data_IF_506283222759
#
_entry.id   IF_506283222759
#
_cell.length_a   1.000
_cell.length_b   1.000
_cell.length_c   1.000
_cell.angle_alpha   90.00
_cell.angle_beta   90.00
_cell.angle_gamma   90.00
#
_symmetry.space_group_name_H-M   'P 1'
#
loop_
_entity.id
_entity.type
_entity.pdbx_description
1 polymer ?
#
# COMPACT_ATOMS: atom_id res chain seq x y z
N UNK A 1 4.57 -24.42 -19.15
CA UNK A 1 5.48 -22.97 -19.65
C UNK A 1 3.56 -21.95 -19.40
N UNK A 2 3.88 -21.39 -18.48
CA UNK A 2 2.83 -20.22 -18.82
C UNK A 2 3.44 -19.40 -20.14
N UNK A 3 2.59 -18.99 -21.02
CA UNK A 3 2.78 -18.49 -22.10
C UNK A 3 2.58 -16.82 -21.68
N UNK A 4 4.39 -16.36 -21.54
CA UNK A 4 4.37 -15.05 -21.14
C UNK A 4 3.56 -14.27 -22.33
N UNK A 5 2.10 -13.55 -22.00
CA UNK A 5 1.57 -12.78 -22.62
C UNK A 5 0.44 -12.23 -21.64
N UNK A 6 0.18 -11.34 -22.22
CA UNK A 6 -1.16 -10.39 -21.56
C UNK A 6 -2.68 -11.69 -21.09
N UNK A 7 -2.88 -11.95 -22.42
CA UNK A 7 -3.82 -13.03 -22.36
C UNK A 7 -3.83 -14.30 -21.61
N UNK A 8 -2.10 -14.66 -21.34
CA UNK A 8 -1.73 -16.09 -20.72
C UNK A 8 -1.97 -15.51 -19.09
N UNK A 9 -1.53 -14.46 -18.49
CA UNK A 9 -1.50 -13.63 -17.28
C UNK A 9 -2.92 -13.53 -16.91
N UNK A 10 -3.64 -13.21 -18.04
CA UNK A 10 -5.38 -13.06 -17.94
C UNK A 10 -6.01 -14.69 -17.38
N UNK A 11 -5.47 -15.64 -17.97
CA UNK A 11 -5.97 -16.89 -18.03
C UNK A 11 -5.29 -17.46 -16.46
N UNK A 12 -4.27 -17.27 -15.94
CA UNK A 12 -3.89 -17.61 -14.69
C UNK A 12 -4.39 -17.01 -13.43
N UNK A 13 -5.12 -15.47 -13.58
CA UNK A 13 -5.59 -14.94 -12.55
C UNK A 13 -7.20 -15.74 -11.73
N UNK A 14 -7.84 -16.84 -12.14
CA UNK A 14 -8.50 -17.26 -11.27
C UNK A 14 -8.00 -18.33 -9.93
N UNK A 15 -6.90 -18.84 -10.52
CA UNK A 15 -5.54 -19.73 -10.10
C UNK A 15 -4.86 -19.15 -8.65
N UNK A 16 -4.50 -18.22 -9.58
CA UNK A 16 -3.40 -17.12 -8.67
C UNK A 16 -4.96 -16.48 -7.38
N UNK A 17 -5.42 -15.84 -7.60
CA UNK A 17 -6.45 -15.54 -6.69
C UNK A 17 -7.13 -16.56 -5.87
N UNK A 18 -7.24 -17.79 -6.26
CA UNK A 18 -7.36 -19.27 -5.67
C UNK A 18 -6.44 -19.46 -4.31
N UNK A 19 -5.51 -19.07 -4.88
CA UNK A 19 -3.72 -19.38 -4.28
C UNK A 19 -3.59 -18.23 -2.97
N UNK A 20 -4.17 -16.88 -3.34
CA UNK A 20 -3.85 -15.85 -2.18
C UNK A 20 -5.35 -16.40 -1.45
N UNK A 21 -6.18 -16.08 -1.85
CA UNK A 21 -7.60 -16.43 -0.70
C UNK A 21 -7.04 -18.09 -0.03
N UNK A 22 -6.58 -18.72 -0.38
CA UNK A 22 -6.37 -20.10 0.45
C UNK A 22 -4.87 -19.73 1.59
N UNK A 23 -3.74 -18.83 1.13
CA UNK A 23 -3.01 -18.67 2.10
C UNK A 23 -3.23 -16.86 2.56
N UNK A 24 -4.30 -16.87 2.73
CA UNK A 24 -4.84 -15.17 3.00
C UNK A 24 -4.31 -14.99 4.48
N UNK A 25 -4.33 -15.77 5.28
CA UNK A 25 -3.96 -15.76 6.47
C UNK A 25 -2.40 -15.22 7.01
N UNK A 26 -1.45 -15.97 5.61
CA UNK A 26 0.14 -15.60 5.71
C UNK A 26 0.20 -14.19 5.29
N UNK A 27 -0.95 -14.16 4.48
CA UNK A 27 -0.32 -12.98 3.11
C UNK A 27 -0.68 -11.41 4.20
N UNK A 28 -1.78 -11.83 5.37
CA UNK A 28 -2.72 -10.59 5.65
C UNK A 28 -1.56 -10.12 7.14
N UNK A 29 -0.95 -11.14 8.16
CA UNK A 29 -0.31 -11.10 9.03
C UNK A 29 0.53 -10.49 9.47
N UNK A 30 1.52 -10.04 8.29
CA UNK A 30 2.62 -8.51 8.50
C UNK A 30 1.84 -7.31 8.43
N UNK A 31 0.55 -7.38 7.28
CA UNK A 31 -0.54 -6.15 7.59
C UNK A 31 -0.68 -5.77 8.52
N UNK A 32 -1.53 -6.94 9.36
CA UNK A 32 -2.21 -6.74 10.66
C UNK A 32 -1.51 -6.57 11.88
N UNK A 33 -0.01 -6.99 11.74
CA UNK A 33 0.94 -6.46 13.09
C UNK A 33 1.43 -5.04 12.63
N UNK A 34 1.40 -4.53 11.14
CA UNK A 34 1.78 -2.95 10.59
C UNK A 34 1.00 -1.98 11.38
N UNK A 35 -0.50 -2.11 11.14
CA UNK A 35 -1.47 -1.90 11.42
C UNK A 35 -1.55 -1.26 13.05
N UNK A 36 -1.32 -2.37 14.08
CA UNK A 36 -1.51 -2.09 14.99
C UNK A 36 -1.16 -0.66 15.73
N UNK A 37 -1.90 -0.11 16.55
CA UNK A 37 -1.56 0.87 17.20
C UNK A 37 -1.74 2.28 16.28
N UNK A 38 -2.69 2.34 15.05
CA UNK A 38 -2.20 2.71 13.96
C UNK A 38 -3.68 3.96 13.90
N UNK A 39 -3.31 4.97 13.65
CA UNK A 39 -4.29 6.06 13.39
C UNK A 39 -4.70 6.57 12.30
N UNK A 40 -3.71 6.68 11.39
CA UNK A 40 -3.60 6.69 9.83
C UNK A 40 -2.86 6.12 8.98
N UNK A 41 -3.40 5.72 7.96
CA UNK A 41 -3.07 5.02 6.97
C UNK A 41 -2.56 6.09 5.76
N UNK A 42 -1.56 6.18 5.36
CA UNK A 42 -1.34 6.60 4.07
C UNK A 42 -0.55 5.82 2.74
N UNK A 43 -1.46 5.47 1.68
CA UNK A 43 -1.42 4.35 0.44
C UNK A 43 -0.73 5.09 -0.12
N UNK A 44 0.54 4.63 -0.93
CA UNK A 44 1.38 5.11 -2.34
C UNK A 44 1.46 4.35 -3.16
N UNK A 45 0.88 4.88 -4.34
CA UNK A 45 1.22 3.70 -5.61
C UNK A 45 1.01 4.29 -7.18
N UNK A 46 1.26 4.40 -8.40
CA UNK A 46 1.09 4.78 -9.48
C UNK A 46 0.69 3.88 -10.97
N UNK A 47 -0.38 4.23 -11.14
CA UNK A 47 -1.22 3.63 -12.06
C UNK A 47 -2.55 3.27 -11.66
N UNK A 48 -2.38 1.61 -11.87
CA UNK A 48 -3.12 0.66 -11.12
C UNK A 48 -2.88 0.37 -9.81
N UNK A 49 -1.43 0.73 -9.40
CA UNK A 49 -1.73 0.23 -7.77
C UNK A 49 -1.86 2.08 -7.06
N UNK A 50 -2.39 2.98 -8.00
CA UNK A 50 -2.92 4.16 -7.32
C UNK A 50 -4.31 3.51 -7.22
N UNK A 51 -4.81 3.35 -8.30
CA UNK A 51 -6.59 2.52 -8.20
C UNK A 51 -6.88 1.79 -6.93
N UNK A 52 -5.56 0.60 -6.62
CA UNK A 52 -5.74 0.14 -5.74
C UNK A 52 -5.31 0.53 -4.64
N UNK A 53 -4.72 1.37 -3.97
CA UNK A 53 -4.68 2.65 -2.76
C UNK A 53 -6.05 3.12 -2.42
N UNK A 54 -6.34 4.00 -3.56
CA UNK A 54 -7.91 4.25 -3.35
C UNK A 54 -8.70 3.12 -2.52
N UNK A 55 -9.20 2.22 -3.70
CA UNK A 55 -10.13 1.03 -3.01
C UNK A 55 -9.49 0.59 -1.57
N UNK A 56 -8.79 0.32 -0.80
CA UNK A 56 -8.14 0.41 -0.01
C UNK A 56 -8.41 1.30 1.23
N UNK A 57 -8.15 2.78 0.58
CA UNK A 57 -8.74 4.12 1.77
C UNK A 57 -10.15 3.88 2.15
N UNK A 58 -10.88 3.70 0.91
CA UNK A 58 -12.72 3.16 1.40
C UNK A 58 -12.78 2.41 2.14
N UNK A 59 -12.25 1.19 2.02
CA UNK A 59 -12.40 -0.05 3.03
C UNK A 59 -11.99 0.53 3.91
N UNK A 60 -10.63 0.93 4.65
CA UNK A 60 -9.94 1.17 5.93
C UNK A 60 -10.69 2.30 7.10
N UNK A 61 -11.45 3.42 6.20
CA UNK A 61 -12.57 4.29 6.56
C UNK A 61 -14.10 3.74 7.08
N UNK A 62 -14.31 2.86 5.58
CA UNK A 62 -15.95 2.42 5.97
C UNK A 62 -15.97 0.96 7.30
N UNK A 63 -15.05 -0.23 6.88
CA UNK A 63 -15.15 -1.04 7.74
C UNK A 63 -13.99 -0.93 9.49
N UNK A 64 -13.16 -0.42 8.96
CA UNK A 64 -12.17 -0.20 10.14
C UNK A 64 -12.22 1.28 10.96
N UNK A 65 -13.10 1.89 10.61
CA UNK A 65 -13.20 3.17 10.95
C UNK A 65 -11.88 4.02 11.32
N UNK A 66 -10.63 3.85 10.20
CA UNK A 66 -9.37 4.40 10.32
C UNK A 66 -9.53 5.59 8.88
N UNK A 67 -8.79 6.65 9.68
CA UNK A 67 -8.17 7.83 8.58
C UNK A 67 -7.09 6.87 7.48
N UNK A 68 -7.29 7.10 6.46
CA UNK A 68 -7.00 6.55 5.39
C UNK A 68 -6.78 7.42 3.61
N UNK A 69 -5.78 7.79 3.14
CA UNK A 69 -6.11 8.70 1.98
C UNK A 69 -4.67 7.90 1.30
N UNK A 70 -5.01 7.90 0.29
CA UNK A 70 -4.19 7.23 -1.40
C UNK A 70 -3.67 8.44 -2.01
N UNK A 71 -2.68 8.17 -2.35
CA UNK A 71 -1.43 9.18 -3.00
C UNK A 71 -0.35 9.11 -4.57
N UNK A 72 -0.44 9.70 -5.42
CA UNK A 72 0.59 9.75 -6.45
C UNK A 72 1.49 9.88 -5.65
N UNK A 73 2.73 8.91 -5.41
CA UNK A 73 4.06 9.88 -4.53
C UNK A 73 4.59 11.15 -4.99
N UNK A 74 4.36 11.55 -5.85
CA UNK A 74 4.74 12.45 -6.64
C UNK A 74 3.99 13.79 -5.98
N UNK A 75 2.76 13.43 -6.18
CA UNK A 75 2.12 15.17 -5.74
C UNK A 75 1.76 14.69 -3.99
N UNK A 76 2.24 14.04 -3.25
CA UNK A 76 2.50 13.76 -1.97
C UNK A 76 3.86 14.87 -1.58
N UNK A 77 5.03 14.43 -2.47
CA UNK A 77 6.47 14.45 -2.22
C UNK A 77 6.15 16.37 -2.16
N UNK A 78 5.45 16.98 -3.03
CA UNK A 78 5.48 18.12 -3.56
C UNK A 78 4.74 18.88 -2.83
N UNK A 79 3.26 18.56 -2.23
CA UNK A 79 1.95 19.50 -2.03
C UNK A 79 1.18 18.61 -0.59
N UNK A 80 1.88 17.41 -0.13
CA UNK A 80 1.13 17.03 0.78
C UNK A 80 2.20 17.23 2.32
N UNK A 81 1.53 16.65 3.29
CA UNK A 81 2.04 15.98 4.57
C UNK A 81 1.31 15.27 5.04
N UNK A 82 2.34 14.33 5.68
CA UNK A 82 1.93 13.12 6.81
C UNK A 82 0.46 13.55 7.72
N UNK A 83 0.48 14.45 8.31
CA UNK A 83 -0.85 15.07 8.91
C UNK A 83 -0.74 16.48 9.73
N UNK A 84 -1.63 17.45 8.65
CA UNK A 84 -1.91 18.55 8.32
C UNK A 84 -2.50 19.32 9.65
N UNK A 85 -3.06 18.07 10.65
CA UNK A 85 -3.35 18.43 12.23
C UNK A 85 -2.16 18.67 12.91
N UNK A 86 -0.92 18.47 13.00
CA UNK A 86 -0.05 17.70 13.55
C UNK A 86 -0.65 17.30 15.07
N UNK A 87 -1.89 16.28 14.89
CA UNK A 87 -2.11 16.14 16.65
C UNK A 87 -1.28 14.71 16.37
N UNK A 88 -0.91 14.30 15.41
CA UNK A 88 -0.73 12.61 15.56
C UNK A 88 0.96 12.44 15.45
N UNK A 89 1.23 11.34 16.63
CA UNK A 89 2.76 10.98 16.71
C UNK A 89 3.12 10.14 15.20
N UNK A 90 4.59 10.51 14.50
CA UNK A 90 5.07 9.67 13.37
C UNK A 90 4.67 8.19 13.56
N UNK A 91 4.94 7.32 15.12
CA UNK A 91 4.20 6.04 14.95
C UNK A 91 3.12 5.49 14.76
N UNK A 92 2.19 6.61 14.78
CA UNK A 92 0.82 6.56 14.71
C UNK A 92 0.36 6.72 13.07
N UNK A 93 1.18 6.68 12.34
CA UNK A 93 0.76 6.86 10.73
C UNK A 93 2.16 5.75 9.82
N UNK A 94 0.80 5.04 9.27
CA UNK A 94 1.58 4.20 8.80
C UNK A 94 1.96 4.60 7.19
N UNK A 95 2.63 4.30 6.39
CA UNK A 95 2.88 4.37 5.17
C UNK A 95 3.21 2.83 4.48
N UNK A 96 2.23 2.90 3.37
CA UNK A 96 1.95 1.65 2.70
C UNK A 96 2.42 1.86 1.10
N UNK A 97 3.46 1.76 0.83
CA UNK A 97 4.11 1.51 -0.75
C UNK A 97 3.33 0.24 -1.53
N UNK A 98 2.67 0.44 -2.65
CA UNK A 98 1.85 -0.39 -2.95
C UNK A 98 2.65 -0.82 -4.59
N UNK A 99 3.10 -1.10 -5.37
CA UNK A 99 3.93 -1.37 -6.24
C UNK A 99 4.42 -2.90 -7.02
N UNK A 100 3.89 -3.16 -8.05
CA UNK A 100 3.66 -4.68 -7.88
C UNK A 100 5.33 -5.17 -9.17
N UNK A 101 5.61 -3.94 -9.42
CA UNK A 101 7.52 -4.21 -9.73
C UNK A 101 8.23 -3.98 -8.64
N UNK A 102 8.07 -3.77 -7.64
CA UNK A 102 8.58 -3.42 -6.57
C UNK A 102 9.65 -2.11 -7.12
N UNK A 103 9.81 -1.75 -8.36
CA UNK A 103 10.94 -0.54 -9.20
C UNK A 103 10.48 0.47 -9.35
N UNK A 104 9.15 1.02 -8.75
CA UNK A 104 8.80 2.18 -9.51
C UNK A 104 9.51 3.32 -8.18
N UNK A 105 9.98 4.15 -8.90
CA UNK A 105 11.01 5.40 -8.62
C UNK A 105 10.51 6.07 -7.68
N UNK A 106 9.35 6.61 -7.98
CA UNK A 106 8.41 7.51 -7.03
C UNK A 106 8.07 7.07 -5.50
N UNK A 107 7.45 6.05 -5.58
CA UNK A 107 7.10 4.85 -4.61
C UNK A 107 8.08 4.43 -3.73
N UNK A 108 9.46 4.00 -4.25
CA UNK A 108 10.50 3.81 -3.61
C UNK A 108 11.23 5.18 -2.79
N UNK A 109 11.32 5.93 -3.94
CA UNK A 109 11.43 7.53 -2.96
C UNK A 109 10.83 8.09 -1.81
N UNK A 110 9.32 7.76 -1.58
CA UNK A 110 8.54 8.09 -0.84
C UNK A 110 8.38 7.09 0.69
N UNK A 111 8.68 5.93 0.22
CA UNK A 111 9.48 4.57 1.25
C UNK A 111 10.33 5.19 1.96
N UNK A 112 11.55 5.33 1.16
CA UNK A 112 13.00 5.72 1.63
C UNK A 112 12.34 7.33 2.57
N UNK A 113 11.70 8.15 2.35
CA UNK A 113 11.39 9.18 2.65
C UNK A 113 10.48 9.00 4.30
N UNK A 114 9.46 7.98 4.31
CA UNK A 114 8.78 7.49 5.50
C UNK A 114 10.31 7.13 6.38
N UNK A 115 11.22 5.76 6.11
CA UNK A 115 11.67 5.43 7.03
C UNK A 115 12.86 6.32 7.51
N UNK A 116 13.44 6.91 6.71
CA UNK A 116 14.30 8.03 7.21
C UNK A 116 14.15 9.23 8.25
N UNK A 117 12.73 9.33 7.68
CA UNK A 117 12.06 10.26 8.84
C UNK A 117 11.24 9.52 10.42
N UNK A 118 11.62 8.12 10.47
CA UNK A 118 11.03 7.41 11.44
C UNK A 118 9.58 7.15 11.29
N UNK A 119 9.10 7.28 9.92
CA UNK A 119 7.54 6.55 9.96
C UNK A 119 7.71 5.25 9.82
N UNK A 120 6.24 4.34 10.64
CA UNK A 120 6.28 3.02 10.25
C UNK A 120 5.81 2.95 8.68
N UNK A 121 6.30 1.60 8.27
CA UNK A 121 6.44 1.38 6.47
C UNK A 121 5.93 0.01 5.87
N UNK A 122 5.55 -0.13 5.28
CA UNK A 122 4.65 -1.35 4.72
C UNK A 122 4.96 -1.64 3.31
N UNK A 123 5.35 -2.77 2.74
CA UNK A 123 5.72 -2.84 0.94
C UNK A 123 4.21 -3.85 0.94
N UNK A 124 3.74 -3.03 -0.25
CA UNK A 124 3.29 -4.39 -1.22
C UNK A 124 3.89 -4.66 -2.27
N UNK A 125 4.38 -5.30 -2.78
CA UNK A 125 5.11 -5.89 -3.80
C UNK A 125 4.86 -7.45 -4.82
N UNK A 126 4.74 -7.72 -5.69
CA UNK A 126 4.96 -8.82 -6.45
C UNK A 126 6.60 -9.53 -6.64
N UNK A 127 7.54 -8.88 -5.80
CA UNK A 127 8.99 -8.90 -5.72
C UNK A 127 9.28 -9.24 -4.48
#
# INVERSE_FOLDING_TARGET
MSEVSVIGYMREQPERLRYVFKNREVFIQPFLEACKGKKKILFFGSGTSYNVSLLATYYFKHICHIDAQAYYPNVFKYYEQPDWSNSLKKEEILFVGISQSGTSVSTCEIMEYAKANGYPTLALTGN
#
